data_IF_770420903867
#
_entry.id   IF_770420903867
#
_cell.length_a   1.000
_cell.length_b   1.000
_cell.length_c   1.000
_cell.angle_alpha   90.00
_cell.angle_beta   90.00
_cell.angle_gamma   90.00
#
_symmetry.space_group_name_H-M   'P 1'
#
loop_
_entity.id
_entity.type
_entity.pdbx_description
1 polymer ?
#
# COMPACT_ATOMS: atom_id res chain seq x y z
N UNK A 1 0.41 -8.15 5.23
CA UNK A 1 0.19 -6.99 6.12
C UNK A 1 -0.96 -6.79 6.12
N UNK A 2 -1.44 -6.01 7.62
CA UNK A 2 -3.13 -5.83 7.47
C UNK A 2 -3.06 -4.53 8.37
N UNK A 3 -4.22 -3.31 7.22
CA UNK A 3 -4.34 -1.75 7.87
C UNK A 3 -5.93 -2.25 8.41
N UNK A 4 -5.98 -1.71 9.35
CA UNK A 4 -7.65 -1.44 9.97
C UNK A 4 -7.81 -0.30 10.31
N UNK A 5 -8.95 0.56 9.70
CA UNK A 5 -9.25 1.96 10.53
C UNK A 5 -11.05 1.40 11.23
N UNK A 6 -11.38 1.80 12.11
CA UNK A 6 -12.57 2.21 12.78
C UNK A 6 -13.11 3.22 13.10
N UNK A 7 -14.49 3.84 13.21
CA UNK A 7 -15.12 4.42 13.12
C UNK A 7 -16.28 4.72 14.01
N UNK A 8 -16.44 5.13 15.26
CA UNK A 8 -17.71 5.04 16.14
C UNK A 8 -18.94 5.51 15.15
N UNK A 9 -20.01 4.98 15.45
CA UNK A 9 -21.32 5.56 14.84
C UNK A 9 -21.81 7.00 15.28
N UNK A 10 -22.47 7.82 14.19
CA UNK A 10 -22.39 9.12 14.56
C UNK A 10 -20.89 10.11 15.14
N UNK A 11 -20.31 9.84 14.60
CA UNK A 11 -18.48 10.37 14.50
C UNK A 11 -18.82 10.93 12.74
N UNK A 12 -18.00 11.87 12.68
CA UNK A 12 -17.95 12.74 11.41
C UNK A 12 -17.49 11.71 10.35
N UNK A 13 -18.43 11.79 9.21
CA UNK A 13 -17.71 10.79 8.17
C UNK A 13 -16.11 11.09 7.70
N UNK A 14 -15.27 9.52 7.32
CA UNK A 14 -13.96 9.39 6.64
C UNK A 14 -14.17 10.01 5.12
N UNK A 15 -13.66 10.98 5.11
CA UNK A 15 -12.96 11.36 3.56
C UNK A 15 -12.11 10.45 2.83
N UNK A 16 -10.62 10.96 3.44
CA UNK A 16 -9.75 10.08 3.46
C UNK A 16 -8.84 9.57 4.59
N UNK A 17 -7.63 8.86 4.23
CA UNK A 17 -6.57 8.44 5.26
C UNK A 17 -4.90 8.32 4.01
N UNK A 18 -4.24 8.69 5.13
CA UNK A 18 -2.59 8.43 5.20
C UNK A 18 -2.06 7.22 6.04
N UNK A 19 -1.16 6.84 5.56
CA UNK A 19 -0.95 5.61 6.56
C UNK A 19 0.75 5.63 5.95
N UNK A 20 1.39 5.73 7.06
CA UNK A 20 2.98 5.52 6.78
C UNK A 20 3.79 4.38 7.37
N UNK A 21 4.18 3.60 6.85
CA UNK A 21 5.11 2.16 7.46
C UNK A 21 6.32 2.45 8.60
N UNK A 22 6.69 1.67 9.01
CA UNK A 22 7.78 2.54 9.22
C UNK A 22 9.51 1.59 8.23
N UNK A 23 9.79 2.44 8.59
CA UNK A 23 11.18 2.10 7.26
C UNK A 23 12.22 0.85 7.48
N UNK A 24 12.18 0.23 6.37
CA UNK A 24 12.41 -1.12 5.65
C UNK A 24 10.87 -1.77 5.62
N UNK A 25 9.87 -1.52 5.87
CA UNK A 25 8.66 -2.25 5.64
C UNK A 25 8.18 -1.80 3.74
N UNK A 26 8.96 -2.50 2.89
CA UNK A 26 9.04 -2.56 1.42
C UNK A 26 7.92 -3.54 0.20
N UNK A 27 8.03 -3.40 -1.17
CA UNK A 27 7.24 -4.36 -1.49
C UNK A 27 8.37 -4.75 -2.35
N UNK A 28 7.92 -6.01 -2.75
CA UNK A 28 8.86 -6.98 -4.22
C UNK A 28 7.93 -6.93 -5.27
N UNK A 29 8.10 -5.81 -6.17
CA UNK A 29 7.83 -5.33 -6.88
C UNK A 29 7.94 -6.54 -8.36
N UNK A 30 9.15 -6.79 -8.29
CA UNK A 30 9.34 -8.10 -10.03
C UNK A 30 8.15 -9.10 -9.29
N UNK A 31 7.99 -9.94 -10.33
CA UNK A 31 6.56 -10.97 -11.08
C UNK A 31 5.33 -10.12 -10.50
N UNK A 32 5.34 -9.15 -10.12
CA UNK A 32 3.70 -8.68 -9.89
C UNK A 32 3.87 -7.72 -11.04
N UNK A 33 2.60 -7.86 -12.04
CA UNK A 33 2.47 -7.18 -13.02
C UNK A 33 1.64 -5.83 -12.22
N UNK A 34 1.53 -4.58 -12.96
CA UNK A 34 1.63 -3.12 -12.28
C UNK A 34 0.29 -3.13 -13.37
N UNK A 35 -1.30 -2.74 -12.74
CA UNK A 35 -2.17 -2.39 -13.73
C UNK A 35 -2.01 -0.74 -14.04
N UNK A 36 -2.73 -0.99 -15.44
CA UNK A 36 -2.40 0.30 -15.83
C UNK A 36 -3.40 1.50 -15.51
N UNK A 37 -3.32 2.18 -15.22
CA UNK A 37 -3.79 3.84 -14.72
C UNK A 37 -4.88 3.81 -15.22
N UNK A 38 -5.22 3.95 -16.29
CA UNK A 38 -6.68 3.66 -16.93
C UNK A 38 -7.77 3.12 -16.68
N UNK A 39 -6.69 1.66 -16.88
CA UNK A 39 -7.59 0.37 -16.47
C UNK A 39 -8.06 0.45 -14.36
N UNK A 40 -7.11 0.70 -13.56
CA UNK A 40 -6.94 1.20 -12.32
C UNK A 40 -8.23 2.19 -12.37
N UNK A 41 -8.06 3.56 -12.80
CA UNK A 41 -9.27 4.18 -13.04
C UNK A 41 -10.74 3.47 -13.11
N UNK A 42 -11.39 2.71 -13.62
CA UNK A 42 -12.33 1.43 -14.22
C UNK A 42 -12.66 0.78 -13.30
N UNK A 43 -12.07 0.24 -12.30
CA UNK A 43 -11.66 -0.51 -11.56
C UNK A 43 -11.54 -1.97 -12.62
N UNK A 44 -11.03 -2.17 -13.58
CA UNK A 44 -10.70 -3.50 -14.44
C UNK A 44 -9.06 -3.88 -14.20
N UNK A 45 -8.63 -4.17 -13.33
CA UNK A 45 -7.46 -4.29 -12.97
C UNK A 45 -7.32 -5.99 -13.25
N UNK A 46 -6.50 -6.66 -13.72
CA UNK A 46 -6.62 -7.66 -14.37
C UNK A 46 -6.21 -8.50 -12.63
N UNK A 47 -6.11 -9.49 -12.72
CA UNK A 47 -6.13 -10.42 -11.39
C UNK A 47 -4.87 -10.91 -10.45
N UNK A 48 -3.96 -10.79 -11.96
CA UNK A 48 -1.97 -11.18 -12.17
C UNK A 48 -1.98 -9.62 -11.04
N UNK A 49 -1.91 -8.95 -11.08
CA UNK A 49 -1.76 -7.20 -10.30
C UNK A 49 -2.88 -7.87 -8.92
N UNK A 50 -3.59 -8.53 -8.50
CA UNK A 50 -4.09 -8.58 -6.84
C UNK A 50 -2.83 -8.62 -6.02
N UNK A 51 -2.79 -8.15 -5.28
CA UNK A 51 -1.89 -7.91 -4.46
C UNK A 51 -2.37 -8.07 -2.60
N UNK A 52 -4.05 -7.81 -2.47
CA UNK A 52 -4.85 -8.33 -1.41
C UNK A 52 -5.77 -8.18 -1.74
N UNK A 53 -6.98 -8.28 -0.31
CA UNK A 53 -8.47 -7.68 -0.30
C UNK A 53 -8.32 -6.44 0.31
N UNK A 54 -10.19 -6.53 0.12
CA UNK A 54 -10.60 -5.48 0.95
C UNK A 54 -11.88 -5.12 1.39
N UNK A 55 -12.21 -5.23 3.02
CA UNK A 55 -13.69 -5.32 3.08
C UNK A 55 -14.20 -4.24 4.37
N UNK A 56 -15.17 -3.42 3.49
CA UNK A 56 -15.21 -2.48 4.11
C UNK A 56 -17.22 -2.35 5.42
N UNK A 57 -16.76 -2.12 6.07
CA UNK A 57 -18.12 -2.06 7.10
C UNK A 57 -18.83 -0.81 6.75
N UNK A 58 -20.50 -0.69 6.52
CA UNK A 58 -20.85 0.62 6.05
C UNK A 58 -22.08 0.90 7.26
N UNK A 59 -22.92 1.73 6.71
CA UNK A 59 -24.10 2.31 7.04
C UNK A 59 -24.06 2.85 8.80
N UNK A 60 -25.64 2.97 9.34
CA UNK A 60 -25.66 3.38 10.80
C UNK A 60 -25.92 2.23 11.17
N UNK A 61 -26.16 2.17 13.13
CA UNK A 61 -26.57 1.27 13.68
C UNK A 61 -25.14 0.82 14.92
N UNK A 62 -25.72 -0.08 15.52
CA UNK A 62 -24.83 -1.06 16.48
C UNK A 62 -23.52 -1.55 15.69
N UNK A 63 -23.91 -2.34 14.47
CA UNK A 63 -23.06 -3.21 14.06
C UNK A 63 -23.20 -2.30 12.50
N UNK A 64 -22.39 -2.35 11.66
CA UNK A 64 -22.18 -1.84 10.10
C UNK A 64 -21.91 -3.10 9.50
N UNK A 65 -22.83 -3.20 8.54
CA UNK A 65 -23.12 -3.90 7.38
C UNK A 65 -21.49 -3.91 6.70
N UNK A 66 -20.91 -5.51 6.81
CA UNK A 66 -19.49 -5.43 6.02
C UNK A 66 -19.88 -6.27 4.54
N UNK A 67 -19.48 -5.11 3.67
CA UNK A 67 -19.25 -5.48 2.21
C UNK A 67 -17.84 -6.42 1.82
N UNK A 68 -18.06 -7.34 1.74
CA UNK A 68 -16.80 -8.41 1.25
C UNK A 68 -16.63 -8.49 0.13
N UNK A 69 -15.60 -9.36 -0.69
CA UNK A 69 -15.04 -9.32 -1.66
C UNK A 69 -14.30 -8.32 -2.73
N UNK A 70 -14.05 -7.38 -2.05
CA UNK A 70 -13.53 -6.09 -2.55
C UNK A 70 -11.73 -7.21 -2.76
N UNK A 71 -10.96 -6.39 -3.61
CA UNK A 71 -9.86 -6.74 -4.06
C UNK A 71 -8.82 -5.01 -3.82
N UNK A 72 -7.62 -5.69 -3.82
CA UNK A 72 -6.74 -4.38 -3.67
C UNK A 72 -5.10 -4.67 -4.88
N UNK A 73 -5.28 -3.83 -5.76
CA UNK A 73 -4.38 -4.18 -7.42
C UNK A 73 -3.11 -3.44 -6.71
N UNK A 74 -1.78 -3.66 -7.54
CA UNK A 74 -1.03 -3.15 -7.32
C UNK A 74 -1.12 -2.13 -9.10
N UNK A 75 -0.90 -1.04 -8.68
CA UNK A 75 -1.30 -0.16 -9.97
C UNK A 75 -0.87 1.02 -10.09
N UNK A 76 -0.47 1.76 -11.76
CA UNK A 76 0.41 2.51 -12.15
C UNK A 76 0.54 3.61 -11.62
N UNK A 77 1.27 5.03 -11.93
CA UNK A 77 1.10 6.10 -11.15
C UNK A 77 -0.09 6.84 -11.04
N UNK A 78 0.12 7.77 -10.08
CA UNK A 78 -1.38 8.36 -9.60
C UNK A 78 -1.13 9.58 -8.76
N UNK A 79 -1.78 10.49 -9.07
CA UNK A 79 -2.06 11.78 -8.15
C UNK A 79 -3.56 11.94 -8.22
N UNK A 80 -3.43 11.42 -6.26
CA UNK A 80 -4.83 11.72 -5.78
C UNK A 80 -4.86 13.22 -5.48
N UNK A 81 -4.49 14.36 -6.13
CA UNK A 81 -5.52 15.84 -5.85
C UNK A 81 -6.07 15.96 -7.02
N UNK A 82 -4.88 15.42 -8.62
CA UNK A 82 -4.94 16.23 -10.04
C UNK A 82 -4.06 16.99 -9.73
N UNK A 83 -3.90 17.22 -11.32
CA UNK A 83 -2.75 18.57 -11.60
C UNK A 83 -2.93 19.67 -11.16
N UNK A 84 -3.91 20.46 -10.30
CA UNK A 84 -3.89 21.50 -9.83
C UNK A 84 -3.44 21.15 -8.21
N UNK A 85 -3.38 19.92 -7.78
CA UNK A 85 -3.07 19.76 -6.10
C UNK A 85 -1.40 20.11 -6.03
N UNK A 86 -1.54 19.93 -4.33
CA UNK A 86 -0.04 20.22 -4.24
C UNK A 86 1.10 19.06 -3.77
N UNK A 87 0.45 17.97 -4.10
CA UNK A 87 0.73 17.00 -4.20
C UNK A 87 1.42 16.39 -5.26
N UNK A 88 2.96 15.66 -5.79
CA UNK A 88 3.33 14.99 -6.77
C UNK A 88 2.51 14.12 -7.23
N UNK A 89 2.43 13.62 -8.35
CA UNK A 89 1.92 11.77 -8.63
C UNK A 89 3.55 11.38 -8.34
N UNK A 90 2.39 10.33 -7.81
CA UNK A 90 2.63 9.21 -7.02
C UNK A 90 3.59 8.34 -8.42
N UNK A 91 4.59 7.32 -8.03
CA UNK A 91 5.22 6.48 -8.97
C UNK A 91 4.40 5.20 -8.96
N UNK A 92 3.69 4.88 -7.78
CA UNK A 92 2.40 3.76 -7.99
C UNK A 92 1.81 3.62 -7.36
N UNK A 93 0.51 3.22 -7.22
CA UNK A 93 -0.65 3.54 -6.50
C UNK A 93 -1.42 1.63 -6.19
N UNK A 94 -2.18 2.14 -4.75
CA UNK A 94 -3.09 0.57 -4.71
C UNK A 94 -4.49 0.97 -5.43
N UNK A 95 -4.80 0.45 -6.18
CA UNK A 95 -5.79 0.81 -6.79
C UNK A 95 -7.32 -0.31 -5.84
N UNK A 96 -8.26 0.14 -5.22
CA UNK A 96 -8.91 -1.05 -4.85
C UNK A 96 -10.56 -0.98 -5.32
N UNK A 97 -11.00 -1.98 -5.85
CA UNK A 97 -11.88 -2.44 -6.00
C UNK A 97 -13.63 -3.46 -4.94
N UNK A 98 -14.14 -2.75 -4.78
CA UNK A 98 -15.36 -3.05 -3.51
C UNK A 98 -16.67 -3.36 -4.18
N UNK A 99 -17.37 -4.64 -4.47
CA UNK A 99 -18.93 -4.41 -4.76
C UNK A 99 -19.44 -4.22 -3.74
N UNK A 100 -20.53 -3.08 -4.43
CA UNK A 100 -21.20 -2.20 -3.59
C UNK A 100 -23.00 -3.21 -3.83
N UNK A 101 -22.60 -4.40 -2.83
CA UNK A 101 -23.73 -5.27 -2.73
C UNK A 101 -24.35 -5.68 -1.74
N UNK A 102 -25.71 -5.13 -1.20
CA UNK A 102 -26.12 -4.63 0.47
C UNK A 102 -27.70 -5.78 0.23
N UNK A 103 -28.08 -6.98 0.55
CA UNK A 103 -28.77 -7.50 0.28
C UNK A 103 -29.57 -8.09 -1.00
N UNK A 104 -30.70 -7.69 -1.59
CA UNK A 104 -31.04 -7.31 -2.89
C UNK A 104 -30.96 -5.97 -3.82
N UNK A 105 -30.01 -5.27 -3.16
CA UNK A 105 -29.89 -4.31 -3.97
C UNK A 105 -28.19 -4.45 -4.22
N UNK A 106 -27.79 -4.26 -5.45
CA UNK A 106 -26.53 -4.36 -6.06
C UNK A 106 -26.56 -2.68 -7.18
N UNK A 107 -25.69 -2.26 -6.35
CA UNK A 107 -25.16 -0.72 -6.81
C UNK A 107 -24.34 -0.46 -7.43
N UNK A 108 -23.65 -1.52 -8.29
CA UNK A 108 -22.24 -1.60 -8.75
C UNK A 108 -20.99 -1.79 -7.78
N UNK A 109 -19.66 -1.43 -8.54
CA UNK A 109 -18.78 -1.25 -7.79
C UNK A 109 -17.95 -0.05 -7.31
N UNK A 110 -17.97 -0.10 -6.52
CA UNK A 110 -16.82 1.23 -5.85
C UNK A 110 -15.11 0.97 -6.20
N UNK A 111 -14.83 2.45 -6.94
CA UNK A 111 -13.49 1.89 -7.52
C UNK A 111 -12.76 2.97 -6.44
N UNK A 112 -11.74 2.87 -5.97
CA UNK A 112 -10.83 4.22 -4.78
C UNK A 112 -9.34 3.81 -4.90
N UNK A 113 -8.43 4.70 -5.24
CA UNK A 113 -7.00 4.71 -5.30
C UNK A 113 -6.35 5.48 -4.31
N UNK A 114 -5.41 4.67 -3.79
CA UNK A 114 -4.20 5.29 -2.87
C UNK A 114 -2.77 5.42 -3.77
N UNK A 115 -2.28 6.81 -3.67
CA UNK A 115 -1.02 6.86 -4.05
C UNK A 115 0.21 6.25 -3.16
N UNK A 116 1.40 5.29 -3.92
CA UNK A 116 1.67 5.46 -3.60
C UNK A 116 3.43 6.37 -3.33
N UNK A 117 3.72 6.60 -2.68
CA UNK A 117 5.10 7.72 -2.51
C UNK A 117 5.97 7.04 -1.57
N UNK A 118 6.98 7.49 -2.34
CA UNK A 118 8.83 6.49 -1.76
C UNK A 118 9.63 7.83 -1.47
N UNK A 119 10.23 7.60 -0.20
CA UNK A 119 10.98 8.64 0.51
C UNK A 119 12.54 8.02 -0.75
N UNK A 120 13.42 9.18 -1.06
CA UNK A 120 14.43 8.98 -1.67
C UNK A 120 15.56 8.71 -0.70
N UNK A 121 15.25 9.36 0.19
CA UNK A 121 16.46 9.07 1.36
C UNK A 121 16.43 7.33 2.08
N UNK A 122 15.39 7.71 2.78
CA UNK A 122 15.15 6.16 3.39
C UNK A 122 14.05 4.79 3.05
N UNK A 123 13.86 5.21 1.60
CA UNK A 123 12.91 4.69 0.86
C UNK A 123 11.67 4.28 1.52
N UNK A 124 11.43 5.10 3.27
CA UNK A 124 9.90 4.68 3.21
C UNK A 124 8.48 4.72 2.92
N UNK A 125 8.05 4.25 2.85
CA UNK A 125 6.26 4.31 2.14
C UNK A 125 5.64 5.11 3.02
N UNK A 126 4.71 6.02 2.11
CA UNK A 126 3.69 6.87 2.49
C UNK A 126 2.19 6.56 1.55
N UNK A 127 1.46 5.84 1.89
CA UNK A 127 0.20 5.89 1.23
C UNK A 127 -1.16 6.84 1.72
N UNK A 128 -1.31 7.44 0.57
CA UNK A 128 -2.39 8.46 0.99
C UNK A 128 -3.40 7.90 -0.17
N UNK A 129 -4.64 7.87 0.67
CA UNK A 129 -6.05 7.90 -0.31
C UNK A 129 -6.72 9.32 -0.97
N UNK A 130 -7.09 8.46 -2.13
CA UNK A 130 -8.13 9.99 -2.82
C UNK A 130 -9.44 9.93 -1.70
N UNK A 131 -10.25 10.92 -2.02
CA UNK A 131 -11.30 11.34 -1.29
C UNK A 131 -12.36 9.68 -1.29
N UNK A 132 -12.82 9.47 -0.30
CA UNK A 132 -13.83 8.09 -0.51
C UNK A 132 -15.24 8.83 -0.46
N UNK A 133 -15.83 7.81 -1.22
CA UNK A 133 -16.94 8.03 -1.83
C UNK A 133 -17.89 8.40 -0.31
N UNK A 134 -18.63 9.12 -0.38
CA UNK A 134 -19.96 9.36 0.69
C UNK A 134 -21.15 8.52 0.46
N UNK A 135 -21.53 9.15 -0.78
CA UNK A 135 -22.81 8.71 -1.11
C UNK A 135 -22.56 8.09 -2.39
N UNK A 136 -23.49 7.22 -2.71
CA UNK A 136 -23.64 6.21 -3.94
C UNK A 136 -24.93 5.56 -4.06
N UNK A 137 -25.24 6.07 -5.47
CA UNK A 137 -26.88 6.34 -6.22
C UNK A 137 -27.22 6.82 -4.96
N UNK A 138 -27.16 7.95 -4.30
CA UNK A 138 -28.19 8.55 -3.52
C UNK A 138 -27.78 8.15 -1.84
N UNK A 139 -27.43 7.05 -1.73
CA UNK A 139 -27.80 5.86 -0.26
C UNK A 139 -26.31 6.81 -0.01
N UNK A 140 -26.20 7.27 1.23
CA UNK A 140 -25.53 7.33 2.27
C UNK A 140 -24.66 6.47 2.45
N UNK A 141 -23.29 6.14 2.06
CA UNK A 141 -22.48 4.66 2.61
C UNK A 141 -21.99 4.80 4.23
N UNK A 142 -21.52 5.92 4.49
CA UNK A 142 -21.42 5.56 6.03
C UNK A 142 -20.20 5.02 6.61
N UNK A 143 -19.14 4.86 5.64
CA UNK A 143 -17.77 3.88 5.92
C UNK A 143 -17.42 4.38 7.36
N UNK A 144 -17.17 2.96 8.41
CA UNK A 144 -17.36 2.90 9.48
C UNK A 144 -16.10 2.06 9.80
N UNK A 145 -15.95 0.99 8.91
CA UNK A 145 -14.80 0.34 8.93
C UNK A 145 -13.77 -0.24 7.66
N UNK A 146 -12.44 -0.22 7.73
CA UNK A 146 -11.82 -0.14 6.59
C UNK A 146 -10.90 -1.29 7.08
N UNK A 147 -10.75 -2.80 6.34
CA UNK A 147 -10.17 -3.44 6.55
C UNK A 147 -9.46 -4.08 5.58
N UNK A 148 -7.86 -3.20 5.30
CA UNK A 148 -7.21 -4.12 3.92
C UNK A 148 -6.27 -5.05 4.41
N UNK A 149 -6.32 -6.06 3.74
CA UNK A 149 -5.25 -7.01 3.72
C UNK A 149 -4.17 -7.14 2.66
N UNK A 150 -2.80 -7.02 3.01
CA UNK A 150 -2.23 -7.28 1.44
C UNK A 150 -1.43 -8.59 1.94
N UNK A 151 -1.75 -9.47 1.31
CA UNK A 151 -1.52 -11.39 1.41
C UNK A 151 -0.74 -11.70 -0.04
N UNK A 152 -0.45 -11.12 -0.80
CA UNK A 152 0.08 -12.03 -1.70
C UNK A 152 1.49 -12.26 -1.11
N UNK A 153 1.62 -13.46 -1.46
CA UNK A 153 2.68 -14.25 -1.23
C UNK A 153 4.00 -13.67 -1.40
N UNK A 154 5.08 -13.30 -1.21
CA UNK A 154 6.23 -13.00 -1.69
C UNK A 154 5.99 -11.15 -1.91
N UNK A 155 5.35 -10.82 -1.74
CA UNK A 155 4.73 -8.96 -2.04
C UNK A 155 5.63 -8.40 -1.09
N UNK A 156 5.15 -8.62 0.23
CA UNK A 156 5.27 -7.73 1.06
C UNK A 156 6.52 -8.05 2.28
N UNK A 157 7.70 -7.12 2.55
CA UNK A 157 8.69 -7.32 2.87
C UNK A 157 8.55 -6.79 4.20
N UNK A 158 9.05 -7.30 5.09
CA UNK A 158 9.43 -7.13 6.80
C UNK A 158 10.43 -6.26 6.82
N UNK A 159 11.23 -5.11 7.57
CA UNK A 159 12.38 -5.17 8.50
C UNK A 159 13.37 -6.26 8.81
N UNK A 160 14.48 -6.23 8.85
CA UNK A 160 15.53 -7.06 9.41
C UNK A 160 15.77 -6.83 10.59
N UNK A 161 15.74 -6.08 10.98
CA UNK A 161 15.76 -5.76 12.53
C UNK A 161 14.86 -6.35 13.45
N UNK A 162 14.88 -6.38 14.76
CA UNK A 162 13.51 -6.21 15.84
C UNK A 162 13.84 -4.89 16.39
N UNK A 163 13.52 -4.15 16.13
CA UNK A 163 12.99 -2.63 17.19
C UNK A 163 11.68 -3.07 17.57
N UNK A 164 10.84 -1.76 18.32
CA UNK A 164 9.58 -1.84 18.04
C UNK A 164 9.53 -0.70 17.08
N UNK A 165 8.68 -0.94 16.12
CA UNK A 165 7.99 -0.46 15.06
C UNK A 165 7.15 -0.28 15.31
N UNK A 166 6.28 1.38 14.70
CA UNK A 166 5.51 2.00 14.68
C UNK A 166 4.68 2.55 12.92
N UNK A 167 3.57 2.08 12.78
CA UNK A 167 3.10 2.50 11.95
C UNK A 167 1.89 4.02 12.19
N UNK A 168 2.58 4.85 11.87
CA UNK A 168 1.62 6.15 11.71
C UNK A 168 1.01 6.65 10.61
N UNK A 169 -0.20 7.59 10.59
CA UNK A 169 -0.66 8.17 9.97
C UNK A 169 -2.21 9.08 10.16
N UNK A 170 -2.77 9.42 9.81
CA UNK A 170 -3.73 10.20 10.04
C UNK A 170 -5.55 9.86 9.18
N UNK A 171 -6.30 10.20 9.67
CA UNK A 171 -7.57 10.60 9.13
C UNK A 171 -8.03 11.57 9.09
N UNK A 172 -9.04 11.71 7.72
CA UNK A 172 -9.35 13.53 7.67
C UNK A 172 -10.91 13.32 7.46
N UNK A 173 -11.77 14.07 7.79
CA UNK A 173 -13.08 13.69 7.51
C UNK A 173 -13.58 14.93 6.57
N UNK A 174 -14.55 14.69 6.57
CA UNK A 174 -15.67 15.13 5.51
C UNK A 174 -15.80 16.55 5.72
N UNK A 175 -15.49 17.25 6.96
CA UNK A 175 -15.45 18.34 7.59
C UNK A 175 -14.13 19.09 7.86
N UNK A 176 -12.95 18.48 7.02
CA UNK A 176 -11.84 18.71 7.09
C UNK A 176 -10.85 19.00 8.67
N UNK A 177 -11.52 17.95 9.40
CA UNK A 177 -10.86 17.76 11.24
C UNK A 177 -10.55 16.69 10.80
N UNK A 178 -8.56 16.70 10.57
CA UNK A 178 -7.45 15.41 10.63
C UNK A 178 -7.31 14.71 12.50
N UNK A 179 -7.23 13.66 12.25
CA UNK A 179 -6.69 13.05 13.44
C UNK A 179 -5.65 12.47 12.94
N UNK A 180 -4.64 12.64 14.00
CA UNK A 180 -3.04 11.76 14.11
C UNK A 180 -3.48 10.18 14.74
N UNK A 181 -3.23 9.04 14.20
CA UNK A 181 -3.36 7.82 14.15
C UNK A 181 -1.84 7.08 14.45
N UNK A 182 -1.26 6.38 15.32
CA UNK A 182 -0.22 5.41 15.69
C UNK A 182 -0.22 4.06 16.01
N UNK A 183 -0.13 3.37 15.52
CA UNK A 183 0.12 1.66 16.50
C UNK A 183 1.25 1.12 16.17
N UNK A 184 1.91 0.32 17.34
CA UNK A 184 2.96 -0.46 17.38
C UNK A 184 2.86 -1.56 17.38
N UNK A 185 3.79 -2.51 16.66
CA UNK A 185 4.13 -3.57 16.82
C UNK A 185 5.35 -4.16 16.85
N UNK A 186 5.85 -5.14 16.89
CA UNK A 186 7.30 -5.69 17.50
C UNK A 186 7.21 -6.93 16.17
N UNK A 187 8.43 -6.94 15.00
CA UNK A 187 9.15 -8.09 14.64
C UNK A 187 9.85 -9.05 15.66
N UNK A 188 9.57 -10.31 15.66
CA UNK A 188 10.46 -11.21 16.09
C UNK A 188 11.32 -12.91 15.20
N UNK A 189 11.93 -12.90 15.44
CA UNK A 189 12.99 -14.13 14.71
C UNK A 189 14.50 -13.27 14.01
N UNK A 190 14.67 -12.24 14.00
CA UNK A 190 16.06 -11.30 13.33
C UNK A 190 16.85 -12.09 13.43
N UNK A 191 17.41 -12.82 14.57
CA UNK A 191 18.27 -13.58 15.10
C UNK A 191 18.89 -14.49 14.44
N UNK A 192 17.48 -15.14 13.67
CA UNK A 192 17.78 -16.20 12.55
C UNK A 192 17.73 -16.19 11.44
N UNK A 193 17.70 -14.63 11.13
CA UNK A 193 18.32 -14.27 9.62
C UNK A 193 19.65 -14.75 9.37
N UNK A 194 20.14 -15.72 8.55
CA UNK A 194 21.20 -15.78 7.75
C UNK A 194 21.91 -14.45 6.83
N UNK A 195 22.87 -14.58 7.29
CA UNK A 195 24.08 -13.51 7.25
C UNK A 195 25.31 -13.78 6.51
N UNK A 196 25.39 -14.04 5.66
CA UNK A 196 26.86 -15.23 5.08
C UNK A 196 27.21 -14.51 3.31
N UNK A 197 27.25 -13.55 3.25
CA UNK A 197 27.82 -12.34 1.78
C UNK A 197 28.98 -13.62 1.37
N UNK A 198 29.14 -14.10 -0.04
CA UNK A 198 30.00 -14.31 -0.57
C UNK A 198 30.22 -13.17 -1.36
N UNK A 199 31.80 -13.13 -1.47
CA UNK A 199 33.09 -12.71 -1.99
C UNK A 199 34.04 -13.09 -2.81
N UNK A 200 33.69 -12.56 -4.28
CA UNK A 200 34.67 -13.13 -5.51
C UNK A 200 35.36 -12.23 -5.97
N UNK A 201 36.62 -12.38 -6.16
CA UNK A 201 37.15 -11.46 -7.14
C UNK A 201 38.41 -12.21 -8.07
N UNK A 202 38.52 -11.76 -9.95
CA UNK A 202 39.03 -12.77 -10.42
C UNK A 202 39.66 -11.56 -11.67
N UNK A 203 40.81 -12.23 -11.81
CA UNK A 203 41.96 -11.51 -12.85
C UNK A 203 41.61 -12.25 -13.82
N UNK A 204 41.08 -11.91 -15.28
CA UNK A 204 40.61 -12.84 -16.20
C UNK A 204 42.02 -13.06 -17.16
N UNK A 205 43.06 -12.08 -17.20
CA UNK A 205 44.22 -12.49 -18.18
C UNK A 205 45.61 -12.61 -17.11
N UNK A 206 45.89 -13.79 -17.32
CA UNK A 206 47.10 -14.38 -16.79
C UNK A 206 48.80 -12.95 -17.11
N UNK A 207 48.47 -12.41 -17.90
CA UNK A 207 49.50 -11.51 -18.47
C UNK A 207 48.88 -10.39 -17.12
N UNK A 208 47.94 -10.29 -17.15
CA UNK A 208 47.72 -9.07 -15.99
C UNK A 208 48.11 -9.08 -14.51
N UNK A 209 48.79 -10.54 -14.11
CA UNK A 209 48.88 -10.66 -13.11
C UNK A 209 50.77 -10.55 -13.31
N UNK A 210 51.28 -10.19 -14.40
CA UNK A 210 52.87 -9.50 -14.26
C UNK A 210 52.84 -8.13 -13.29
N UNK A 211 53.91 -8.38 -12.89
CA UNK A 211 54.48 -6.90 -12.19
C UNK A 211 54.66 -5.80 -12.96
N UNK A 212 53.97 -4.68 -12.66
CA UNK A 212 53.32 -3.67 -13.36
C UNK A 212 52.33 -3.45 -14.58
N UNK A 213 51.65 -4.39 -14.27
CA UNK A 213 50.68 -4.59 -14.87
C UNK A 213 49.09 -3.93 -14.64
N UNK A 214 48.60 -3.45 -15.28
CA UNK A 214 46.97 -2.71 -14.67
C UNK A 214 45.70 -3.46 -15.34
N UNK A 215 46.04 -4.55 -14.05
CA UNK A 215 44.60 -5.49 -14.15
C UNK A 215 43.52 -5.06 -14.16
N UNK A 216 42.91 -5.63 -15.21
CA UNK A 216 41.08 -5.33 -15.07
C UNK A 216 40.81 -6.17 -14.27
N UNK A 217 39.81 -5.64 -13.26
CA UNK A 217 38.94 -6.57 -11.93
C UNK A 217 37.90 -6.66 -12.20
N UNK A 218 37.39 -7.71 -11.93
CA UNK A 218 35.52 -8.31 -12.30
C UNK A 218 35.38 -8.25 -10.44
N UNK A 219 34.39 -7.60 -9.99
CA UNK A 219 33.56 -8.25 -8.78
C UNK A 219 32.12 -8.37 -9.56
N UNK A 220 31.75 -10.05 -8.67
CA UNK A 220 30.40 -10.06 -8.81
C UNK A 220 29.93 -10.22 -7.29
#
# INVERSE_FOLDING_TARGET
>A
FVFRLTRPDGHQELLATEVVPPEGVTAQLAGVPVCDPDDAALGECDEASRVGRVEVGVGAGATPYYVQGGAAYLAGPFDPDGPEGDEPEAPLSLAFSVPAVAGPLDLGEVDVRAAVYIDHETAQLRVVSEPLPTILEGIPLRIRDLHVVIDREGFMMAPTDCTTAEVVGSATSVHGTRVDLADRYRLVGCGQLPFAPKFSTSVPAQQDLRRNAHPRYTTV
#
